data_IF_572750601466
#
_entry.id   IF_572750601466
#
_cell.length_a   1.000
_cell.length_b   1.000
_cell.length_c   1.000
_cell.angle_alpha   90.00
_cell.angle_beta   90.00
_cell.angle_gamma   90.00
#
_symmetry.space_group_name_H-M   'P 1'
#
loop_
_entity.id
_entity.type
_entity.pdbx_description
1 polymer ?
#
# COMPACT_ATOMS: atom_id res chain seq x y z
N UNK A 1 -8.43 -22.67 -3.50
CA UNK A 1 -9.04 -21.29 -4.29
C UNK A 1 -9.58 -22.03 -5.48
N UNK A 2 -10.27 -21.77 -5.91
CA UNK A 2 -10.98 -22.60 -7.63
C UNK A 2 -10.28 -21.55 -8.26
N UNK A 3 -10.51 -20.30 -8.57
CA UNK A 3 -10.03 -19.45 -9.73
C UNK A 3 -9.56 -18.11 -9.38
N UNK A 4 -9.02 -17.46 -9.93
CA UNK A 4 -8.37 -16.02 -9.69
C UNK A 4 -8.54 -15.05 -10.82
N UNK A 5 -8.77 -13.82 -10.86
CA UNK A 5 -8.72 -12.92 -12.13
C UNK A 5 -8.63 -12.00 -11.35
N UNK A 6 -7.23 -11.08 -12.19
CA UNK A 6 -6.29 -10.08 -11.73
C UNK A 6 -6.80 -9.39 -12.68
N UNK A 7 -7.30 -7.66 -13.04
CA UNK A 7 -7.33 -6.68 -13.60
C UNK A 7 -5.99 -5.20 -13.30
N UNK A 8 -5.27 -4.98 -14.15
CA UNK A 8 -4.41 -4.25 -13.32
C UNK A 8 -4.54 -2.92 -14.62
N UNK A 9 -4.86 -1.79 -14.36
CA UNK A 9 -4.47 -0.48 -14.69
C UNK A 9 -3.03 0.03 -14.46
N UNK A 10 -1.88 -0.68 -15.33
CA UNK A 10 -0.85 0.54 -14.95
C UNK A 10 -0.56 2.06 -15.39
N UNK A 11 -0.27 2.58 -14.51
CA UNK A 11 0.40 4.21 -14.23
C UNK A 11 1.45 3.98 -14.17
N UNK A 12 2.05 5.42 -14.94
CA UNK A 12 3.61 5.81 -15.13
C UNK A 12 4.30 5.58 -13.86
N UNK A 13 3.57 5.81 -12.88
CA UNK A 13 4.20 6.04 -11.24
C UNK A 13 3.34 5.12 -10.19
N UNK A 14 2.10 4.43 -10.55
CA UNK A 14 1.33 3.74 -9.90
C UNK A 14 0.47 2.47 -10.44
N UNK A 15 -0.24 1.44 -9.64
CA UNK A 15 -0.91 0.47 -10.33
C UNK A 15 -1.91 0.65 -9.45
N UNK A 16 -3.61 0.59 -9.88
CA UNK A 16 -4.94 -0.05 -9.99
C UNK A 16 -4.84 -1.31 -10.23
N UNK A 17 -5.34 -2.21 -9.13
CA UNK A 17 -5.52 -3.50 -8.87
C UNK A 17 -6.72 -4.07 -8.93
N UNK A 18 -7.68 -4.89 -9.46
CA UNK A 18 -8.92 -5.41 -8.79
C UNK A 18 -8.45 -7.05 -9.30
N UNK A 19 -8.81 -7.60 -7.77
CA UNK A 19 -8.66 -9.21 -7.79
C UNK A 19 -9.75 -9.82 -7.35
N UNK A 20 -10.31 -10.99 -8.16
CA UNK A 20 -11.42 -11.40 -7.71
C UNK A 20 -11.27 -13.04 -7.45
N UNK A 21 -11.23 -13.50 -6.38
CA UNK A 21 -10.95 -14.89 -6.47
C UNK A 21 -12.31 -15.46 -5.66
N UNK A 22 -12.23 -16.91 -6.52
CA UNK A 22 -13.30 -17.81 -6.03
C UNK A 22 -13.46 -19.07 -5.58
N UNK A 23 -13.68 -18.93 -4.14
CA UNK A 23 -13.36 -19.95 -3.01
C UNK A 23 -14.64 -20.80 -3.06
N UNK A 24 -14.23 -21.83 -2.71
CA UNK A 24 -15.12 -22.90 -2.44
C UNK A 24 -15.03 -23.65 -0.88
N UNK A 25 -15.76 -24.14 -0.37
CA UNK A 25 -15.27 -24.86 1.06
C UNK A 25 -15.75 -26.16 0.61
N UNK A 26 -14.51 -27.17 0.75
CA UNK A 26 -14.40 -28.43 0.59
C UNK A 26 -14.77 -29.15 2.11
N UNK A 27 -14.85 -28.82 2.86
CA UNK A 27 -14.85 -29.47 4.22
C UNK A 27 -16.27 -28.93 4.86
N UNK A 28 -16.03 -28.92 6.28
CA UNK A 28 -17.70 -28.43 6.84
C UNK A 28 -17.54 -27.00 7.41
N UNK A 29 -18.72 -26.89 7.46
CA UNK A 29 -18.92 -25.37 8.47
C UNK A 29 -17.77 -24.40 8.59
N UNK A 30 -17.25 -23.45 8.57
CA UNK A 30 -16.20 -22.64 9.15
C UNK A 30 -16.12 -21.36 9.26
N UNK A 31 -15.43 -20.59 9.80
CA UNK A 31 -15.34 -19.43 9.96
C UNK A 31 -13.82 -18.81 9.60
N UNK A 32 -13.34 -18.23 8.38
CA UNK A 32 -11.75 -18.11 8.10
C UNK A 32 -11.80 -16.76 8.78
N UNK A 33 -10.37 -16.33 8.99
CA UNK A 33 -9.59 -15.08 8.99
C UNK A 33 -9.08 -15.35 7.06
N UNK A 34 -9.40 -14.15 6.39
CA UNK A 34 -8.80 -13.93 5.12
C UNK A 34 -7.54 -12.93 6.05
N UNK A 35 -6.29 -12.59 4.97
CA UNK A 35 -5.88 -11.91 5.26
C UNK A 35 -5.18 -10.96 3.74
N UNK A 36 -4.98 -9.71 3.94
CA UNK A 36 -4.26 -9.12 3.08
C UNK A 36 -2.95 -8.72 3.33
N UNK A 37 -1.61 -8.52 2.50
CA UNK A 37 -0.40 -7.87 3.32
C UNK A 37 -0.45 -6.67 2.97
N UNK A 38 0.21 -5.55 3.89
CA UNK A 38 0.28 -4.02 3.33
C UNK A 38 0.75 -3.81 2.28
N UNK A 39 0.24 -2.81 1.77
CA UNK A 39 0.76 -2.72 0.03
C UNK A 39 2.00 -1.42 0.08
N UNK A 40 2.76 -1.33 0.94
CA UNK A 40 3.72 -0.17 1.33
C UNK A 40 5.02 -0.39 0.10
N UNK A 41 4.88 -0.62 -0.96
CA UNK A 41 6.26 -0.93 -2.53
C UNK A 41 6.85 0.26 -2.48
N UNK A 42 7.69 1.29 -0.96
CA UNK A 42 8.98 2.18 -1.40
C UNK A 42 9.97 1.05 -0.68
N UNK A 43 10.73 1.15 -1.64
CA UNK A 43 12.33 0.04 -2.29
C UNK A 43 13.18 0.66 -1.40
N UNK A 44 12.84 2.12 -0.42
CA UNK A 44 13.92 2.93 -0.26
C UNK A 44 13.63 2.76 1.58
N UNK A 45 12.65 2.86 1.87
CA UNK A 45 11.57 2.32 3.26
C UNK A 45 10.65 2.04 3.48
N UNK A 46 9.86 1.09 4.18
CA UNK A 46 8.46 1.29 4.71
C UNK A 46 8.27 2.90 4.87
N UNK A 47 7.76 3.36 4.16
CA UNK A 47 6.65 4.42 4.74
C UNK A 47 5.99 4.05 5.98
N UNK A 48 6.09 5.36 6.76
CA UNK A 48 5.72 4.85 8.44
C UNK A 48 4.23 4.88 8.30
N UNK A 49 3.33 4.00 8.83
CA UNK A 49 1.96 3.33 8.53
C UNK A 49 1.06 4.63 8.23
N UNK A 50 -0.02 3.97 7.73
CA UNK A 50 -1.05 5.33 7.21
C UNK A 50 -2.23 5.12 7.80
N UNK A 51 -2.41 6.37 8.42
CA UNK A 51 -4.36 5.94 9.23
C UNK A 51 -5.11 5.77 8.16
N UNK A 52 -4.99 6.22 6.81
CA UNK A 52 -5.61 6.15 5.74
C UNK A 52 -5.21 4.98 4.69
N UNK A 53 -4.72 4.01 5.53
CA UNK A 53 -3.86 2.89 4.52
C UNK A 53 -5.55 1.93 4.39
N UNK A 54 -6.35 1.90 5.07
CA UNK A 54 -7.37 1.12 4.93
C UNK A 54 -8.14 1.81 4.06
N UNK A 55 -8.53 2.88 4.02
CA UNK A 55 -9.12 3.73 2.87
C UNK A 55 -8.29 3.44 1.07
N UNK A 56 -7.01 2.91 1.16
CA UNK A 56 -6.13 2.61 -0.01
C UNK A 56 -6.90 1.44 -0.62
N UNK A 57 -7.94 0.71 0.08
CA UNK A 57 -8.40 -0.28 -0.50
C UNK A 57 -9.73 -0.72 -0.10
N UNK A 58 -10.32 -1.74 -0.97
CA UNK A 58 -11.63 -1.98 -0.27
C UNK A 58 -12.02 -3.52 -1.12
N UNK A 59 -12.59 -4.30 -0.09
CA UNK A 59 -13.02 -5.42 0.19
C UNK A 59 -14.64 -5.72 0.04
N UNK A 60 -14.73 -6.85 -1.13
CA UNK A 60 -16.09 -7.43 -1.14
C UNK A 60 -16.18 -8.63 -1.04
N UNK A 61 -17.16 -9.03 -0.39
CA UNK A 61 -17.09 -10.40 0.12
C UNK A 61 -19.05 -10.56 -0.65
N UNK A 62 -19.12 -11.95 -1.66
CA UNK A 62 -19.91 -11.90 -2.38
C UNK A 62 -20.96 -10.73 -3.15
N UNK A 63 -20.33 -9.49 -3.14
CA UNK A 63 -20.49 -8.55 -3.79
C UNK A 63 -20.53 -7.38 -2.61
N UNK A 64 -21.13 -7.87 -1.38
CA UNK A 64 -21.30 -6.63 -0.54
C UNK A 64 -20.08 -6.39 0.26
N UNK A 65 -19.64 -4.76 0.04
CA UNK A 65 -18.35 -3.84 0.68
C UNK A 65 -18.33 -4.04 1.76
N UNK A 66 -16.95 -4.27 2.31
CA UNK A 66 -16.77 -4.54 3.80
C UNK A 66 -16.59 -2.89 4.20
N UNK A 67 -16.89 -2.49 5.28
CA UNK A 67 -16.67 -1.69 5.97
C UNK A 67 -15.52 -1.70 6.82
N UNK A 68 -14.74 -0.09 7.35
CA UNK A 68 -13.68 -0.43 8.31
C UNK A 68 -13.51 -1.19 9.22
N UNK A 69 -14.59 -1.43 10.65
CA UNK A 69 -14.88 -2.29 11.47
C UNK A 69 -14.69 -3.52 10.88
N UNK A 70 -15.19 -4.04 9.85
CA UNK A 70 -14.84 -5.65 9.08
C UNK A 70 -13.30 -5.97 9.44
N UNK A 71 -12.53 -4.96 9.14
CA UNK A 71 -11.20 -5.00 8.92
C UNK A 71 -10.43 -4.98 9.63
N UNK A 72 -9.80 -5.87 10.65
CA UNK A 72 -9.14 -6.04 11.96
C UNK A 72 -7.70 -6.16 11.52
N UNK A 73 -6.55 -6.23 12.74
CA UNK A 73 -5.18 -6.89 12.46
C UNK A 73 -5.30 -8.15 13.30
N UNK A 74 -4.42 -8.86 12.70
CA UNK A 74 -4.20 -10.43 13.87
C UNK A 74 -4.01 -9.79 14.95
N UNK A 75 -4.67 -10.87 15.74
CA UNK A 75 -4.86 -10.62 16.89
C UNK A 75 -3.40 -10.64 17.78
N UNK A 76 -2.54 -11.01 17.84
CA UNK A 76 -1.05 -10.89 18.38
C UNK A 76 -0.71 -9.50 17.72
N UNK A 77 -1.05 -8.73 17.00
CA UNK A 77 -0.56 -7.38 16.98
C UNK A 77 -1.51 -6.34 17.77
N UNK A 78 -2.47 -7.16 18.06
CA UNK A 78 -3.52 -5.84 18.36
C UNK A 78 -3.45 -5.15 19.69
N UNK A 79 -2.89 -5.45 20.56
CA UNK A 79 -2.44 -4.33 21.28
C UNK A 79 -1.38 -3.24 21.40
N UNK A 80 -0.56 -3.68 20.55
CA UNK A 80 0.51 -3.02 19.82
C UNK A 80 -0.06 -1.71 18.79
N UNK A 81 -0.80 -2.55 17.89
CA UNK A 81 -1.56 -1.96 16.81
C UNK A 81 -2.42 -0.66 17.74
N UNK A 82 -3.52 -1.19 18.49
CA UNK A 82 -4.59 0.06 19.26
C UNK A 82 -4.08 1.26 19.92
N UNK A 83 -2.24 0.99 20.78
CA UNK A 83 -1.48 1.66 21.37
C UNK A 83 -0.78 2.69 20.65
N UNK A 84 -0.48 2.10 19.63
CA UNK A 84 0.10 3.02 18.25
C UNK A 84 -1.30 4.23 17.43
N UNK A 85 -2.10 3.18 17.26
CA UNK A 85 -3.34 4.37 16.66
C UNK A 85 -3.72 5.43 17.39
N UNK A 86 -3.95 4.37 19.07
CA UNK A 86 -4.39 6.16 20.21
C UNK A 86 -3.01 7.33 20.22
N UNK A 87 -1.63 6.82 20.03
CA UNK A 87 -0.92 7.75 19.80
C UNK A 87 -0.93 8.84 18.60
N UNK A 88 -0.94 8.44 17.22
CA UNK A 88 -1.74 8.78 16.08
C UNK A 88 -2.37 10.15 16.13
N UNK A 89 -3.59 9.03 16.45
CA UNK A 89 -5.13 10.31 16.71
C UNK A 89 -4.64 11.27 17.98
N UNK A 90 -3.87 11.17 18.87
CA UNK A 90 -3.46 12.66 19.93
C UNK A 90 -2.33 13.18 18.83
N UNK A 91 -1.59 12.93 18.48
CA UNK A 91 -0.54 13.74 17.42
C UNK A 91 -1.40 14.70 16.52
N UNK A 92 -2.61 14.03 15.88
CA UNK A 92 -3.68 14.72 14.95
C UNK A 92 -4.31 16.00 15.96
N UNK A 93 -4.75 15.30 16.99
CA UNK A 93 -5.92 16.43 17.06
C UNK A 93 -4.47 17.61 17.97
N UNK A 94 -3.61 17.29 18.66
CA UNK A 94 -2.43 18.23 18.76
C UNK A 94 -2.32 18.72 17.88
N UNK A 95 -1.88 18.79 16.42
CA UNK A 95 -1.50 19.57 15.29
C UNK A 95 -2.94 20.11 14.90
N UNK A 96 -4.38 19.74 14.84
CA UNK A 96 -5.29 20.57 14.51
C UNK A 96 -5.34 21.76 15.49
N UNK A 97 -4.98 21.67 17.09
CA UNK A 97 -5.49 22.45 18.16
C UNK A 97 -4.01 23.81 17.88
N UNK A 98 -3.15 23.58 17.43
CA UNK A 98 -2.14 24.06 17.49
C UNK A 98 -2.46 24.89 15.75
N UNK A 99 -3.18 24.00 14.74
CA UNK A 99 -3.69 25.02 13.47
C UNK A 99 -4.77 25.97 14.17
N UNK A 100 -5.51 25.32 14.74
CA UNK A 100 -7.22 26.17 15.11
C UNK A 100 -6.44 27.44 15.96
N UNK A 101 -5.45 27.40 16.74
CA UNK A 101 -4.61 28.39 17.35
C UNK A 101 -4.23 29.54 16.28
N UNK A 102 -3.54 29.40 15.58
CA UNK A 102 -2.51 29.50 14.38
C UNK A 102 -3.62 30.59 13.35
N UNK A 103 -4.57 30.00 13.14
CA UNK A 103 -6.01 30.40 12.51
C UNK A 103 -6.28 31.81 13.20
N UNK A 104 -6.69 31.53 14.50
CA UNK A 104 -7.43 32.23 15.20
C UNK A 104 -6.40 33.81 15.73
N UNK A 105 -5.54 33.37 15.69
CA UNK A 105 -4.56 34.42 15.98
C UNK A 105 -4.19 35.45 14.48
N UNK A 106 -4.16 34.92 13.57
CA UNK A 106 -3.92 35.07 12.02
C UNK A 106 -2.51 34.96 11.90
N UNK A 107 -1.54 33.82 12.16
CA UNK A 107 -0.28 33.55 12.62
C UNK A 107 0.48 33.28 10.59
N UNK A 108 1.18 34.06 10.20
CA UNK A 108 1.42 33.76 8.98
C UNK A 108 2.87 33.53 9.24
N UNK A 109 3.67 31.83 8.78
CA UNK A 109 5.09 31.15 8.56
C UNK A 109 5.80 32.57 7.30
N UNK A 110 6.48 33.10 7.63
CA UNK A 110 7.28 33.53 6.49
C UNK A 110 7.98 32.31 6.31
N UNK A 111 9.14 32.76 5.20
CA UNK A 111 9.95 32.34 4.27
C UNK A 111 11.15 31.07 5.45
N UNK A 112 11.63 31.84 6.31
CA UNK A 112 12.38 31.54 7.18
C UNK A 112 11.85 30.89 8.67
N UNK A 113 10.82 29.90 8.25
CA UNK A 113 10.05 29.50 9.82
C UNK A 113 9.62 30.31 10.94
N UNK A 114 9.89 31.72 10.35
CA UNK A 114 9.62 32.86 11.48
C UNK A 114 7.89 33.27 11.41
N UNK A 115 7.05 32.57 12.57
CA UNK A 115 5.68 32.95 12.60
C UNK A 115 5.60 33.86 13.41
N UNK A 116 4.21 34.79 12.69
CA UNK A 116 4.16 36.30 13.11
C UNK A 116 2.51 36.23 13.17
N UNK A 117 2.15 36.35 14.22
CA UNK A 117 0.47 37.28 14.98
C UNK A 117 -0.09 38.23 14.81
N UNK A 118 -0.51 38.15 14.31
CA UNK A 118 -1.62 39.65 14.14
C UNK A 118 -2.43 40.02 14.84
N UNK A 119 -2.37 39.12 16.11
CA UNK A 119 -2.77 39.49 17.72
C UNK A 119 -1.92 39.62 18.92
N UNK A 120 -2.23 39.30 20.24
CA UNK A 120 -1.46 39.78 21.53
C UNK A 120 -0.59 38.32 21.24
N UNK A 121 0.24 39.04 21.42
CA UNK A 121 1.38 37.83 21.22
C UNK A 121 1.45 37.01 22.44
N UNK A 122 0.97 37.63 23.37
CA UNK A 122 0.81 37.25 25.06
C UNK A 122 0.01 35.90 25.11
N UNK A 123 -1.46 36.22 24.55
CA UNK A 123 -2.53 35.59 24.59
C UNK A 123 -2.71 34.34 23.13
N UNK A 124 -1.63 34.42 22.31
CA UNK A 124 -1.06 33.25 21.29
C UNK A 124 -0.06 32.53 21.84
N UNK A 125 1.02 32.77 23.05
CA UNK A 125 1.78 31.76 23.65
C UNK A 125 0.62 31.40 24.97
N UNK A 126 -0.08 31.90 25.70
CA UNK A 126 -0.70 31.46 26.41
C UNK A 126 -1.86 30.23 25.96
N UNK A 127 -2.18 30.62 24.56
CA UNK A 127 -2.86 29.02 23.93
C UNK A 127 -2.30 28.20 23.71
N UNK A 128 -0.74 29.03 23.36
CA UNK A 128 0.09 27.55 23.01
C UNK A 128 0.34 26.40 24.46
N UNK A 129 0.91 27.25 25.05
CA UNK A 129 1.12 26.40 26.14
C UNK A 129 0.14 25.79 26.87
N UNK A 130 -1.36 26.16 27.23
CA UNK A 130 -2.63 25.02 27.16
C UNK A 130 -2.27 24.10 26.55
N UNK A 131 -1.76 24.37 24.66
CA UNK A 131 -2.04 22.90 24.23
C UNK A 131 -0.83 22.39 24.42
N UNK A 132 0.39 22.93 24.68
CA UNK A 132 1.84 21.97 24.85
C UNK A 132 1.34 21.03 26.63
N UNK A 133 1.10 21.17 27.21
CA UNK A 133 0.32 20.97 28.27
C UNK A 133 -0.58 19.73 28.88
N UNK A 134 -1.32 20.43 27.84
CA UNK A 134 -2.02 19.12 27.54
C UNK A 134 -1.69 17.55 26.84
N UNK A 135 -0.67 18.05 25.52
CA UNK A 135 0.27 17.22 24.65
C UNK A 135 1.49 16.33 25.92
N UNK A 136 1.64 16.49 26.83
CA UNK A 136 2.84 16.35 28.06
C UNK A 136 1.80 15.14 28.94
N UNK A 137 0.75 15.37 28.73
CA UNK A 137 -0.32 14.64 29.66
C UNK A 137 -0.69 13.54 28.94
N UNK A 138 -0.55 13.14 26.98
CA UNK A 138 -0.79 12.25 26.76
C UNK A 138 0.06 11.30 26.13
N UNK A 139 -0.22 9.54 25.98
CA UNK A 139 0.82 9.28 25.04
C UNK A 139 1.66 9.60 24.02
N UNK A 140 2.83 9.88 24.11
CA UNK A 140 3.73 9.77 22.85
C UNK A 140 4.31 8.42 22.22
N UNK A 141 4.75 8.97 20.92
CA UNK A 141 5.53 7.87 20.02
C UNK A 141 6.72 7.97 20.36
N UNK A 142 7.57 6.77 21.52
CA UNK A 142 8.49 6.48 21.50
C UNK A 142 8.92 5.47 20.75
N UNK A 143 10.22 5.55 20.98
CA UNK A 143 11.37 4.64 19.87
C UNK A 143 10.78 3.07 20.16
N UNK A 144 10.40 2.58 21.41
CA UNK A 144 10.17 1.62 21.80
C UNK A 144 8.69 1.02 21.58
N UNK A 145 7.71 1.83 21.04
CA UNK A 145 6.85 2.02 20.34
C UNK A 145 6.75 1.40 18.84
N UNK A 146 7.44 2.43 18.15
CA UNK A 146 7.79 2.40 16.88
C UNK A 146 8.81 0.72 16.55
N UNK A 147 9.93 1.10 17.35
CA UNK A 147 10.38 -0.34 17.02
C UNK A 147 10.07 -1.68 17.23
N UNK A 148 8.82 -2.00 18.30
CA UNK A 148 7.95 -3.36 18.30
C UNK A 148 6.86 -3.03 17.55
N UNK A 149 6.53 -1.90 17.06
CA UNK A 149 5.80 -1.84 15.80
C UNK A 149 6.44 -2.73 14.42
N UNK A 150 7.07 -2.04 14.01
CA UNK A 150 8.04 -2.20 13.04
C UNK A 150 8.83 -3.46 13.03
N UNK A 151 8.98 -4.13 14.28
CA UNK A 151 9.28 -5.66 14.28
C UNK A 151 8.16 -6.30 14.38
N UNK A 152 7.14 -6.34 14.50
CA UNK A 152 5.89 -6.89 14.26
C UNK A 152 5.89 -6.81 12.55
N UNK A 153 5.21 -5.47 12.33
CA UNK A 153 5.60 -5.45 11.15
C UNK A 153 6.48 -6.22 9.92
N UNK A 154 7.81 -6.40 10.94
CA UNK A 154 8.72 -7.30 9.50
C UNK A 154 8.88 -8.45 9.88
N UNK A 155 8.48 -8.62 11.16
CA UNK A 155 8.44 -11.04 11.59
C UNK A 155 7.40 -11.29 11.31
N UNK A 156 6.59 -10.45 10.43
CA UNK A 156 5.07 -11.15 9.71
C UNK A 156 4.85 -11.46 8.78
N UNK A 157 4.79 -13.19 8.40
CA UNK A 157 4.81 -13.54 7.33
C UNK A 157 3.10 -13.19 7.58
N UNK A 158 2.18 -12.44 7.97
CA UNK A 158 0.75 -12.07 8.77
C UNK A 158 0.60 -11.50 7.32
N UNK A 159 -0.70 -11.47 6.87
CA UNK A 159 -1.33 -10.15 6.50
C UNK A 159 -2.23 -9.29 7.52
N UNK A 160 -1.48 -8.09 6.94
CA UNK A 160 -1.83 -6.94 7.98
C UNK A 160 -3.32 -6.21 7.80
N UNK A 161 -3.76 -7.32 7.02
CA UNK A 161 -5.65 -6.60 7.10
C UNK A 161 -6.40 -7.83 7.16
N UNK A 162 -6.78 -7.95 8.42
CA UNK A 162 -7.44 -9.72 8.15
C UNK A 162 -9.01 -9.29 8.18
N UNK A 163 -9.79 -9.97 7.95
CA UNK A 163 -11.46 -9.77 8.05
C UNK A 163 -12.06 -11.88 8.07
N UNK A 164 -13.11 -11.57 8.86
CA UNK A 164 -13.30 -12.96 8.93
C UNK A 164 -14.73 -13.51 7.77
N UNK A 165 -14.70 -14.53 6.80
CA UNK A 165 -15.52 -15.18 6.05
C UNK A 165 -16.00 -16.18 6.48
N UNK A 166 -17.49 -16.47 6.87
CA UNK A 166 -18.02 -17.77 7.27
C UNK A 166 -18.29 -18.98 5.79
N UNK A 167 -18.15 -19.84 5.64
CA UNK A 167 -18.45 -20.98 4.45
C UNK A 167 -19.19 -21.94 5.57
N UNK A 168 -20.21 -21.87 4.25
CA UNK A 168 -20.80 -23.37 4.80
C UNK A 168 -20.49 -24.60 4.24
N UNK A 169 -20.30 -25.83 4.67
CA UNK A 169 -20.45 -26.99 3.96
C UNK A 169 -20.62 -26.77 2.42
N UNK A 170 -19.61 -27.12 1.16
CA UNK A 170 -19.54 -27.18 0.38
C UNK A 170 -19.92 -25.53 -0.25
N UNK A 171 -19.97 -24.30 0.45
CA UNK A 171 -20.39 -23.01 -0.77
C UNK A 171 -19.01 -23.03 -1.11
N UNK A 172 -19.51 -21.89 -1.96
CA UNK A 172 -18.33 -21.00 -2.95
C UNK A 172 -18.71 -19.38 -2.53
N UNK A 173 -17.80 -18.90 -2.50
CA UNK A 173 -18.11 -16.91 -2.16
C UNK A 173 -16.90 -16.82 -3.06
N UNK A 174 -17.10 -14.85 -3.22
CA UNK A 174 -16.40 -14.31 -4.42
C UNK A 174 -15.73 -13.46 -3.10
N UNK A 175 -14.48 -13.22 -3.21
CA UNK A 175 -13.92 -11.98 -2.78
C UNK A 175 -13.04 -11.09 -3.50
N UNK A 176 -13.47 -10.04 -3.61
CA UNK A 176 -13.25 -8.94 -4.34
C UNK A 176 -12.03 -7.70 -3.57
N UNK A 177 -11.02 -7.72 -4.14
CA UNK A 177 -10.05 -7.11 -3.65
C UNK A 177 -10.02 -5.71 -4.34
N UNK A 178 -10.18 -4.26 -4.36
CA UNK A 178 -9.57 -3.46 -5.12
C UNK A 178 -8.93 -2.52 -4.45
N UNK A 179 -7.14 -2.01 -5.17
CA UNK A 179 -6.67 -1.30 -4.37
C UNK A 179 -5.58 -0.64 -5.12
N UNK A 180 -5.11 0.48 -4.78
CA UNK A 180 -3.89 1.16 -5.73
C UNK A 180 -2.50 1.14 -4.77
N UNK A 181 -1.33 0.63 -5.49
CA UNK A 181 -0.17 1.16 -5.15
C UNK A 181 0.70 2.06 -5.77
N UNK A 182 1.79 2.04 -5.75
CA UNK A 182 2.80 2.92 -6.09
C UNK A 182 4.06 2.16 -6.99
N UNK A 183 3.87 2.47 -8.38
CA UNK A 183 4.98 1.77 -9.06
C UNK A 183 6.55 1.78 -7.88
N UNK A 184 7.08 0.60 -7.90
CA UNK A 184 8.67 0.28 -7.50
C UNK A 184 9.80 1.29 -8.40
N UNK A 185 10.58 1.48 -7.65
CA UNK A 185 11.50 2.54 -8.42
C UNK A 185 12.62 2.11 -8.53
N UNK A 186 13.26 1.30 -9.76
CA UNK A 186 14.84 1.30 -9.59
C UNK A 186 15.73 2.46 -9.12
N UNK A 187 17.33 2.36 -9.05
CA UNK A 187 18.06 2.90 -8.64
C UNK A 187 18.42 4.03 -9.46
N UNK A 188 17.97 5.29 -8.49
CA UNK A 188 18.48 6.56 -9.19
C UNK A 188 17.44 6.85 -10.22
N UNK A 189 15.96 6.04 -10.29
CA UNK A 189 14.90 6.14 -10.98
C UNK A 189 15.02 6.22 -12.13
N UNK A 190 16.35 4.89 -12.92
CA UNK A 190 16.40 4.38 -14.07
C UNK A 190 15.31 3.71 -14.38
N UNK A 191 14.53 3.50 -14.41
CA UNK A 191 13.24 2.22 -14.59
C UNK A 191 12.33 2.52 -13.22
N UNK A 192 10.68 2.15 -13.43
CA UNK A 192 9.80 1.40 -12.63
C UNK A 192 9.28 0.45 -12.86
N UNK A 193 8.78 -0.22 -11.76
CA UNK A 193 8.70 -1.97 -12.25
C UNK A 193 6.86 -1.86 -10.84
N UNK A 194 6.36 -2.73 -11.55
CA UNK A 194 5.20 -3.06 -10.93
C UNK A 194 5.60 -4.83 -10.38
N UNK A 195 4.81 -5.22 -9.74
CA UNK A 195 4.60 -6.75 -9.18
C UNK A 195 3.01 -7.31 -8.40
N UNK A 196 2.96 -8.32 -9.26
CA UNK A 196 1.63 -9.20 -8.37
C UNK A 196 2.32 -10.57 -8.13
N UNK A 197 1.95 -10.89 -7.09
CA UNK A 197 2.60 -12.25 -6.19
C UNK A 197 1.35 -13.27 -5.81
N UNK A 198 1.51 -13.84 -7.42
CA UNK A 198 0.73 -15.25 -7.83
C UNK A 198 0.61 -16.23 -6.38
N UNK A 199 2.16 -16.34 -6.73
CA UNK A 199 2.93 -16.74 -5.67
C UNK A 199 1.96 -17.65 -4.11
N UNK A 200 1.48 -16.47 -3.54
CA UNK A 200 0.85 -15.98 -2.42
C UNK A 200 -0.39 -17.03 -2.62
N UNK A 201 -1.02 -17.52 -3.37
CA UNK A 201 -1.89 -18.86 -4.08
C UNK A 201 -1.73 -20.19 -3.26
N UNK A 202 -0.36 -20.44 -2.74
CA UNK A 202 -0.21 -21.84 -2.59
C UNK A 202 -0.61 -21.77 -0.68
N UNK A 203 -0.75 -20.72 -0.34
CA UNK A 203 -1.41 -21.02 1.03
C UNK A 203 -2.80 -21.60 0.89
N UNK A 204 -3.90 -21.52 0.06
CA UNK A 204 -5.29 -22.48 -0.61
C UNK A 204 -5.09 -23.88 -0.41
N UNK A 205 -5.79 -24.21 -0.45
CA UNK A 205 -6.08 -25.81 -0.64
C UNK A 205 -6.20 -26.04 -1.98
N UNK A 206 -5.40 -27.02 -2.65
CA UNK A 206 -5.49 -27.50 -3.88
C UNK A 206 -5.04 -26.51 -4.80
N UNK A 207 -4.48 -27.09 -6.03
CA UNK A 207 -3.85 -25.90 -6.84
C UNK A 207 -5.29 -25.17 -7.65
N UNK A 208 -4.89 -23.84 -8.28
CA UNK A 208 -5.84 -23.08 -8.76
C UNK A 208 -6.06 -23.65 -9.84
N UNK A 209 -7.45 -24.10 -10.38
CA UNK A 209 -7.69 -24.39 -11.63
C UNK A 209 -7.76 -23.35 -12.55
N UNK A 210 -8.15 -22.11 -12.57
CA UNK A 210 -8.13 -21.37 -13.15
C UNK A 210 -7.67 -19.76 -13.18
N UNK A 211 -6.31 -19.44 -13.74
CA UNK A 211 -5.96 -17.97 -13.35
C UNK A 211 -5.43 -16.81 -14.14
N UNK A 212 -6.18 -15.77 -14.31
CA UNK A 212 -6.05 -15.09 -15.10
C UNK A 212 -5.45 -13.51 -14.58
N UNK A 213 -4.32 -13.02 -15.76
CA UNK A 213 -4.28 -11.37 -14.97
C UNK A 213 -3.58 -11.15 -16.46
N UNK A 214 -4.42 -9.76 -16.05
CA UNK A 214 -4.99 -8.58 -17.55
C UNK A 214 -4.15 -7.52 -17.13
N UNK A 215 -2.91 -6.83 -17.54
CA UNK A 215 -2.56 -6.04 -17.47
C UNK A 215 -3.35 -4.33 -18.80
N UNK A 216 -3.74 -3.45 -18.22
CA UNK A 216 -3.90 -2.19 -19.33
C UNK A 216 -2.85 -1.46 -19.29
N UNK A 217 -1.69 -1.02 -20.18
CA UNK A 217 -0.89 0.04 -20.44
C UNK A 217 -1.41 1.39 -20.34
N UNK A 218 -2.10 1.79 -19.50
CA UNK A 218 -3.04 3.08 -19.71
C UNK A 218 -2.19 4.33 -19.95
N UNK A 219 -1.38 5.14 -19.38
CA UNK A 219 -0.26 6.06 -19.73
C UNK A 219 1.43 5.32 -19.97
N UNK A 220 1.64 4.01 -19.71
CA UNK A 220 3.11 3.48 -19.67
C UNK A 220 2.80 3.45 -21.52
N UNK A 221 3.84 3.94 -22.10
CA UNK A 221 4.08 3.57 -23.50
C UNK A 221 4.63 1.99 -23.78
N UNK A 222 4.01 1.49 -25.17
CA UNK A 222 4.70 -0.09 -25.16
C UNK A 222 5.87 -0.17 -25.20
N UNK A 223 6.34 1.02 -26.22
CA UNK A 223 8.12 1.19 -26.22
C UNK A 223 9.12 1.04 -25.31
N UNK A 224 8.16 1.73 -24.13
CA UNK A 224 9.51 2.01 -23.18
C UNK A 224 9.22 0.58 -22.05
N UNK A 225 8.42 -0.08 -22.35
CA UNK A 225 7.98 -1.38 -21.67
C UNK A 225 9.72 -2.42 -21.91
N UNK A 226 10.72 -2.92 -20.61
CA UNK A 226 11.73 -3.60 -20.86
C UNK A 226 11.99 -4.82 -20.51
N UNK A 227 11.26 -5.16 -19.70
CA UNK A 227 11.23 -6.44 -19.28
C UNK A 227 9.36 -7.18 -18.97
N UNK A 228 9.13 -8.43 -19.00
CA UNK A 228 7.61 -8.50 -18.88
C UNK A 228 7.74 -10.29 -18.85
N UNK A 229 7.22 -10.51 -17.39
CA UNK A 229 7.67 -12.07 -16.73
C UNK A 229 5.94 -12.25 -15.76
N UNK A 230 5.55 -13.67 -16.31
CA UNK A 230 6.14 -14.69 -16.83
C UNK A 230 6.15 -14.60 -18.67
N UNK A 231 6.75 -15.66 -19.32
CA UNK A 231 7.10 -15.10 -20.54
C UNK A 231 6.28 -15.75 -21.59
N UNK A 232 5.23 -16.20 -21.04
CA UNK A 232 3.80 -17.21 -21.62
C UNK A 232 2.78 -15.69 -21.76
N UNK A 233 2.89 -14.66 -21.42
CA UNK A 233 2.26 -13.38 -21.98
C UNK A 233 1.63 -13.64 -23.33
N UNK A 234 0.61 -12.52 -23.29
CA UNK A 234 -0.61 -12.63 -24.72
C UNK A 234 0.17 -11.02 -24.91
N UNK A 235 0.29 -10.32 -25.46
CA UNK A 235 0.58 -8.67 -26.14
C UNK A 235 -0.12 -8.39 -27.02
N UNK A 236 -1.41 -7.57 -26.87
CA UNK A 236 -1.96 -6.75 -27.95
C UNK A 236 -1.86 -5.31 -27.71
N UNK A 237 -0.56 -4.96 -28.78
CA UNK A 237 -0.31 -3.26 -28.86
C UNK A 237 -1.36 -2.28 -29.52
N UNK A 238 -2.47 -3.05 -29.95
CA UNK A 238 -3.38 -1.78 -30.20
C UNK A 238 -4.00 -1.73 -29.19
N UNK A 239 -4.80 -2.11 -28.15
CA UNK A 239 -5.43 -2.39 -27.14
C UNK A 239 -4.24 -2.04 -26.05
N UNK A 240 -3.20 -2.15 -26.04
CA UNK A 240 -2.33 -1.96 -24.80
C UNK A 240 -2.80 -2.63 -24.15
N UNK A 241 -2.58 -3.99 -24.30
CA UNK A 241 -3.25 -4.68 -22.99
C UNK A 241 -2.16 -6.32 -23.19
N UNK A 242 -1.60 -6.56 -21.67
CA UNK A 242 -0.87 -8.13 -21.74
C UNK A 242 -1.64 -8.75 -20.65
N UNK A 243 -1.64 -9.98 -21.06
CA UNK A 243 -2.44 -10.88 -20.49
C UNK A 243 -1.69 -12.24 -20.15
N UNK A 244 -2.24 -13.12 -19.05
CA UNK A 244 -2.10 -14.46 -18.83
C UNK A 244 -2.87 -14.78 -18.53
N UNK A 245 -2.70 -16.44 -18.67
CA UNK A 245 -3.97 -17.40 -18.52
C UNK A 245 -2.87 -18.57 -18.35
N UNK A 246 -2.94 -19.14 -16.60
CA UNK A 246 -2.69 -20.25 -15.72
C UNK A 246 -3.48 -21.30 -15.39
N UNK A 247 -3.42 -22.18 -15.97
CA UNK A 247 -4.23 -23.94 -15.95
C UNK A 247 -3.81 -24.93 -15.04
N UNK A 248 -4.58 -25.11 -13.73
CA UNK A 248 -4.18 -26.41 -12.64
C UNK A 248 -2.79 -25.99 -12.35
N UNK A 249 -2.90 -24.84 -11.64
CA UNK A 249 -1.36 -24.80 -11.39
C UNK A 249 -0.96 -24.48 -9.40
N UNK A 250 -0.38 -25.32 -9.06
CA UNK A 250 0.47 -24.73 -7.86
C UNK A 250 1.21 -23.34 -8.29
N UNK A 251 1.10 -22.16 -7.50
CA UNK A 251 1.73 -21.48 -8.10
C UNK A 251 3.20 -21.25 -6.86
N UNK A 252 3.67 -20.64 -8.02
CA UNK A 252 5.28 -20.41 -7.21
C UNK A 252 5.72 -19.18 -7.87
N UNK A 253 6.78 -18.64 -6.97
CA UNK A 253 7.48 -16.98 -7.40
C UNK A 253 7.74 -17.15 -9.17
N UNK A 254 7.87 -18.25 -9.91
CA UNK A 254 8.13 -18.35 -11.69
C UNK A 254 6.45 -17.97 -12.25
N UNK A 255 5.39 -17.41 -11.39
CA UNK A 255 4.28 -17.49 -12.17
C UNK A 255 4.09 -15.89 -11.44
N UNK A 256 4.94 -15.49 -10.48
CA UNK A 256 4.55 -13.59 -10.51
C UNK A 256 4.95 -12.95 -11.17
N UNK A 257 3.92 -12.03 -11.51
CA UNK A 257 3.61 -11.00 -12.64
C UNK A 257 5.08 -9.90 -12.44
N UNK A 258 5.83 -9.54 -13.33
CA UNK A 258 6.85 -8.19 -13.03
C UNK A 258 6.77 -7.93 -14.33
N UNK A 259 6.59 -6.34 -14.59
CA UNK A 259 6.70 -5.70 -15.81
C UNK A 259 7.58 -4.71 -15.49
N UNK A 260 8.68 -4.26 -16.28
CA UNK A 260 10.03 -3.25 -15.65
C UNK A 260 9.49 -2.46 -16.87
N UNK A 261 9.64 -1.09 -16.79
CA UNK A 261 9.21 -0.37 -17.80
C UNK A 261 10.14 1.00 -17.58
N UNK A 262 10.28 2.12 -18.19
CA UNK A 262 10.85 3.62 -17.34
C UNK A 262 10.25 4.43 -18.01
N UNK A 263 10.15 5.47 -17.61
CA UNK A 263 9.93 7.18 -17.92
C UNK A 263 10.92 8.09 -18.62
N UNK A 264 10.68 8.33 -20.05
CA UNK A 264 11.38 9.20 -20.55
C UNK A 264 11.88 10.47 -20.08
N UNK A 265 11.35 11.22 -18.93
CA UNK A 265 12.13 12.28 -18.11
C UNK A 265 12.38 11.98 -16.75
N UNK A 266 12.36 10.94 -16.62
CA UNK A 266 13.20 10.56 -14.95
C UNK A 266 14.31 10.02 -15.61
N UNK A 267 14.78 8.69 -16.77
CA UNK A 267 15.52 8.15 -17.61
C UNK A 267 16.29 9.56 -17.91
N UNK A 268 16.15 10.26 -18.83
CA UNK A 268 16.69 11.58 -19.04
C UNK A 268 17.62 12.35 -17.72
N UNK A 269 16.83 12.62 -16.69
CA UNK A 269 17.12 13.03 -15.89
C UNK A 269 18.53 12.46 -15.00
N UNK A 270 18.01 11.19 -14.85
CA UNK A 270 18.93 10.46 -13.87
C UNK A 270 20.75 10.32 -14.99
N UNK A 271 20.36 10.14 -16.52
CA UNK A 271 21.55 10.28 -17.11
C UNK A 271 22.33 11.64 -17.17
N UNK A 272 22.25 12.42 -17.31
CA UNK A 272 22.71 13.74 -16.73
C UNK A 272 22.81 13.97 -15.73
N UNK A 273 22.58 13.34 -14.29
CA UNK A 273 23.23 13.38 -12.96
C UNK A 273 24.35 12.64 -13.04
N UNK A 274 24.08 11.10 -13.65
CA UNK A 274 24.96 10.36 -14.11
C UNK A 274 26.45 10.94 -14.95
N UNK A 275 25.91 11.86 -15.90
CA UNK A 275 27.13 12.43 -16.10
C UNK A 275 27.71 13.07 -15.56
N UNK A 276 27.13 14.24 -15.13
CA UNK A 276 27.20 15.13 -14.00
C UNK A 276 28.53 14.77 -13.17
N UNK A 277 28.21 14.12 -12.05
CA UNK A 277 29.30 12.86 -11.63
C UNK A 277 30.37 12.38 -11.91
N UNK A 278 30.50 11.67 -12.70
CA UNK A 278 31.83 11.42 -14.18
C UNK A 278 32.36 12.29 -13.86
N UNK A 279 31.88 13.42 -14.66
CA UNK A 279 32.81 14.85 -14.53
C UNK A 279 33.13 15.63 -13.55
N UNK A 280 32.61 15.61 -12.18
CA UNK A 280 33.33 16.17 -11.15
C UNK A 280 34.51 14.57 -10.41
N UNK A 281 33.82 13.33 -10.58
CA UNK A 281 35.41 12.69 -10.32
C UNK A 281 36.16 12.35 -10.86
N UNK A 282 36.25 12.96 -12.28
CA UNK A 282 37.45 13.14 -13.19
C UNK A 282 38.04 14.38 -12.87
N UNK A 283 37.91 14.82 -11.88
CA UNK A 283 38.65 16.38 -11.64
C UNK A 283 39.42 16.34 -10.13
#
# INVERSE_FOLDING_TARGET
MVSEIVNINLYSDSSFVSCTFNMKNHGDSLTLAVGFPVMNFFHWSISPYDKQDKEKFEIYVDGLRLSQSDIQVPEEMKETYDKYMKVIHIEEEYKRKLDSINTHFGVIEKRNWTKVTKGSYSAFERAQTKVYNWKENEPNLDSDLIMEFDSLMTAGDYAWYIWKVKFHKGESKTIKVNYMVPSGIGYGGEYRFMKYLLSTGTGWKDKISRAEVNVKLDNVKVNTVETIAPSNYKMDKKEKKISWTFLNIEPTTDNDIYIKYYNPRERRKWENFKQKRIRQLSK
#
